data_IF_045049394134
#
_entry.id   IF_045049394134
#
_cell.length_a   1.000
_cell.length_b   1.000
_cell.length_c   1.000
_cell.angle_alpha   90.00
_cell.angle_beta   90.00
_cell.angle_gamma   90.00
#
_symmetry.space_group_name_H-M   'P 1'
#
loop_
_entity.id
_entity.type
_entity.pdbx_description
1 polymer ?
#
# COMPACT_ATOMS: atom_id res chain seq x y z
N UNK A 1 -0.72 -5.67 12.12
CA UNK A 1 0.36 -6.27 11.73
C UNK A 1 0.20 -7.20 10.86
N UNK A 2 -0.84 -8.46 10.33
CA UNK A 2 -1.32 -9.13 9.80
C UNK A 2 -1.19 -9.00 8.43
N UNK A 3 -1.90 -8.05 8.06
CA UNK A 3 -1.85 -7.94 6.58
C UNK A 3 -0.47 -7.75 6.15
N UNK A 4 0.69 -6.64 6.33
CA UNK A 4 1.91 -6.47 6.09
C UNK A 4 2.47 -7.50 5.77
N UNK A 5 2.46 -8.80 6.68
CA UNK A 5 2.80 -10.21 6.67
C UNK A 5 2.63 -11.17 5.52
N UNK A 6 0.88 -11.44 5.37
CA UNK A 6 0.84 -11.85 4.36
C UNK A 6 1.09 -11.13 2.98
N UNK A 7 1.50 -9.65 2.74
CA UNK A 7 1.82 -9.11 1.36
C UNK A 7 2.87 -9.56 1.18
N UNK A 8 4.10 -9.99 2.13
CA UNK A 8 5.70 -10.65 2.19
C UNK A 8 5.31 -12.01 1.57
N UNK A 9 4.56 -12.70 1.29
CA UNK A 9 4.41 -13.84 1.26
C UNK A 9 3.34 -14.37 0.09
N UNK A 10 2.45 -13.60 -0.32
CA UNK A 10 1.40 -13.50 -1.12
C UNK A 10 1.28 -12.74 -1.76
N UNK A 11 0.67 -12.89 -3.22
CA UNK A 11 0.62 -11.59 -4.48
C UNK A 11 -0.80 -10.64 -3.89
N UNK A 12 0.07 -9.19 -4.22
CA UNK A 12 -1.09 -8.62 -3.14
C UNK A 12 -2.57 -8.04 -3.57
N UNK A 13 -2.47 -8.67 -4.67
CA UNK A 13 -3.97 -9.36 -5.36
C UNK A 13 -5.27 -10.00 -4.35
N UNK A 14 -3.96 -11.41 -4.10
CA UNK A 14 -4.71 -12.24 -3.17
C UNK A 14 -4.96 -12.01 -1.89
N UNK A 15 -3.95 -11.46 -1.04
CA UNK A 15 -4.43 -10.30 0.34
C UNK A 15 -5.72 -9.18 -0.06
N UNK A 16 -5.92 -8.67 -0.82
CA UNK A 16 -6.86 -7.88 -1.41
C UNK A 16 -8.27 -8.56 -1.15
N UNK A 17 -8.12 -9.46 -1.82
CA UNK A 17 -9.32 -10.40 -2.31
C UNK A 17 -9.69 -11.34 -1.16
N UNK A 18 -8.72 -11.18 -0.16
CA UNK A 18 -9.04 -11.80 0.91
C UNK A 18 -9.68 -11.06 1.95
N UNK A 19 -8.86 -9.72 2.05
CA UNK A 19 -9.43 -8.47 2.52
C UNK A 19 -10.90 -8.30 2.59
N UNK A 20 -11.38 -7.87 1.13
CA UNK A 20 -12.63 -7.76 0.68
C UNK A 20 -13.45 -8.60 1.05
N UNK A 21 -12.85 -10.06 1.01
CA UNK A 21 -14.08 -11.44 1.39
C UNK A 21 -14.79 -11.20 3.20
N UNK A 22 -13.68 -10.74 3.94
CA UNK A 22 -13.45 -11.02 5.27
C UNK A 22 -14.24 -9.88 5.75
N UNK A 23 -14.44 -8.60 5.15
CA UNK A 23 -14.75 -7.54 5.21
C UNK A 23 -16.26 -7.49 4.89
N UNK A 24 -16.57 -7.85 3.91
CA UNK A 24 -18.19 -8.21 3.33
C UNK A 24 -18.73 -9.83 4.57
N UNK A 25 -18.40 -10.48 4.96
CA UNK A 25 -19.33 -11.72 6.14
C UNK A 25 -19.47 -10.78 7.54
N UNK A 26 -18.25 -9.45 7.59
CA UNK A 26 -19.20 -9.01 8.63
C UNK A 26 -19.96 -7.61 8.65
N UNK A 27 -20.11 -7.09 7.71
CA UNK A 27 -20.72 -5.89 6.89
C UNK A 27 -22.46 -6.62 6.71
N UNK A 28 -22.80 -7.51 5.81
CA UNK A 28 -23.78 -8.44 5.47
C UNK A 28 -24.76 -8.73 7.06
N UNK A 29 -23.87 -9.12 7.89
CA UNK A 29 -24.39 -9.77 9.62
C UNK A 29 -24.99 -8.15 10.29
N UNK A 30 -24.18 -6.86 9.84
CA UNK A 30 -24.93 -5.22 10.08
C UNK A 30 -26.10 -5.21 9.68
N UNK A 31 -26.61 -5.37 8.24
CA UNK A 31 -27.22 -4.46 7.92
C UNK A 31 -27.11 -2.78 7.38
N UNK A 32 -26.03 -2.90 7.30
CA UNK A 32 -25.63 -0.99 6.48
C UNK A 32 -24.83 -1.85 5.01
N UNK A 33 -25.22 -1.08 4.12
CA UNK A 33 -25.58 -1.43 3.09
C UNK A 33 -24.25 -0.38 2.13
N UNK A 34 -22.82 -0.96 2.56
CA UNK A 34 -21.82 -0.47 2.58
C UNK A 34 -21.71 -0.90 0.62
N UNK A 35 -21.74 0.20 0.00
CA UNK A 35 -21.53 -0.23 -1.44
C UNK A 35 -19.43 -0.69 -2.08
N UNK A 36 -19.35 -1.39 -2.20
CA UNK A 36 -17.97 -2.05 -2.50
C UNK A 36 -16.93 -1.22 -2.60
N UNK A 37 -17.21 0.19 -3.24
CA UNK A 37 -16.31 1.14 -3.77
C UNK A 37 -15.45 1.55 -2.64
N UNK A 38 -16.23 1.46 -1.02
CA UNK A 38 -15.87 1.91 0.54
C UNK A 38 -14.89 0.65 0.44
N UNK A 39 -15.03 -0.10 0.49
CA UNK A 39 -13.91 -1.21 0.87
C UNK A 39 -12.67 -1.00 -0.37
N UNK A 40 -13.04 -0.97 -1.60
CA UNK A 40 -12.01 -0.65 -2.11
C UNK A 40 -10.83 0.26 -2.04
N UNK A 41 -11.61 1.79 -1.43
CA UNK A 41 -10.76 3.02 -1.51
C UNK A 41 -9.90 2.47 -0.25
N UNK A 42 -10.88 1.91 1.04
CA UNK A 42 -10.24 1.68 2.62
C UNK A 42 -8.76 0.46 2.30
N UNK A 43 -8.85 -0.43 1.17
CA UNK A 43 -7.87 -1.22 0.98
C UNK A 43 -7.19 -0.71 0.40
N UNK A 44 -7.13 0.48 -0.86
CA UNK A 44 -6.08 0.87 -1.36
C UNK A 44 -5.51 1.79 -0.86
N UNK A 45 -6.19 2.21 0.31
CA UNK A 45 -5.39 3.01 1.69
C UNK A 45 -4.38 2.41 2.60
N UNK A 46 -5.03 1.05 2.75
CA UNK A 46 -4.12 -0.02 3.26
C UNK A 46 -2.83 0.11 3.00
N UNK A 47 -2.67 -0.03 1.63
CA UNK A 47 -1.53 0.12 0.76
C UNK A 47 -0.85 1.26 0.44
N UNK A 48 -1.14 2.28 0.77
CA UNK A 48 -0.98 3.73 0.35
C UNK A 48 0.46 3.62 0.74
N UNK A 49 0.98 3.22 1.90
CA UNK A 49 2.47 3.58 2.72
C UNK A 49 3.26 2.38 1.98
N UNK A 50 4.45 3.21 1.65
CA UNK A 50 6.06 1.94 1.67
C UNK A 50 6.81 2.84 3.01
N UNK A 51 7.65 1.62 3.27
CA UNK A 51 9.01 2.11 4.22
C UNK A 51 10.01 1.92 3.47
N UNK A 52 11.10 3.50 3.18
CA UNK A 52 12.06 3.10 2.54
C UNK A 52 13.19 2.41 3.11
N UNK A 53 13.67 1.50 2.51
CA UNK A 53 14.66 0.56 2.82
C UNK A 53 16.55 1.17 2.56
N UNK A 54 16.54 1.54 1.55
CA UNK A 54 17.84 2.63 0.70
C UNK A 54 16.99 3.81 0.41
N UNK A 55 17.76 4.80 0.61
CA UNK A 55 17.60 5.86 0.46
C UNK A 55 17.80 6.50 -0.79
N UNK A 56 18.87 5.69 -1.08
CA UNK A 56 19.69 5.81 -2.37
C UNK A 56 20.16 7.66 -2.76
N UNK A 57 19.88 8.35 -3.60
CA UNK A 57 20.48 9.61 -3.77
C UNK A 57 19.11 10.66 -3.31
N UNK A 58 17.96 10.32 -2.84
CA UNK A 58 16.83 10.81 -2.28
C UNK A 58 17.36 11.21 -1.07
N UNK A 59 16.29 12.74 -0.49
CA UNK A 59 16.27 13.13 0.55
C UNK A 59 15.46 12.26 1.93
N UNK A 60 15.20 10.93 1.38
CA UNK A 60 14.24 10.18 2.51
C UNK A 60 15.55 9.75 3.50
N UNK A 61 14.76 9.20 4.81
CA UNK A 61 15.71 8.69 5.56
C UNK A 61 14.98 6.85 5.49
N UNK A 62 16.30 6.35 5.55
CA UNK A 62 16.28 4.89 5.83
C UNK A 62 15.19 4.63 7.45
N UNK A 63 14.11 3.67 7.10
CA UNK A 63 13.08 3.66 7.89
C UNK A 63 11.60 4.48 7.75
N UNK A 64 11.66 5.93 6.91
CA UNK A 64 11.02 6.88 6.91
C UNK A 64 9.90 6.21 5.86
N UNK A 65 8.63 6.07 6.28
CA UNK A 65 7.49 5.69 6.22
C UNK A 65 6.73 7.14 4.97
N UNK A 66 6.69 6.55 4.14
CA UNK A 66 6.07 7.85 2.58
C UNK A 66 4.72 7.52 2.20
N UNK A 67 4.07 8.20 1.73
CA UNK A 67 3.13 7.14 0.21
C UNK A 67 3.72 7.17 -0.63
N UNK A 68 3.15 5.88 -0.76
CA UNK A 68 3.45 5.43 -2.30
C UNK A 68 4.02 6.37 -3.51
N UNK A 69 2.95 7.11 -4.07
CA UNK A 69 2.87 7.99 -4.75
C UNK A 69 4.20 8.89 -4.74
N UNK A 70 4.40 9.76 -3.50
CA UNK A 70 5.60 10.51 -3.37
C UNK A 70 6.60 9.98 -3.55
N UNK A 71 6.80 8.12 -3.51
CA UNK A 71 8.10 7.39 -3.33
C UNK A 71 8.44 7.17 -4.92
N UNK A 72 7.30 6.92 -5.29
CA UNK A 72 7.39 6.56 -7.11
C UNK A 72 7.89 8.20 -7.73
N UNK A 73 7.33 9.55 -7.32
CA UNK A 73 7.66 10.38 -7.98
C UNK A 73 9.04 10.70 -7.62
N UNK A 74 9.55 11.01 -6.85
CA UNK A 74 10.63 11.19 -6.52
C UNK A 74 11.71 10.19 -7.13
N UNK A 75 11.55 8.85 -7.02
CA UNK A 75 12.22 7.95 -8.08
C UNK A 75 12.13 7.96 -9.19
N UNK A 76 11.40 8.85 -10.27
CA UNK A 76 11.37 8.80 -11.20
C UNK A 76 12.15 10.44 -11.81
N UNK A 77 11.88 11.36 -11.04
CA UNK A 77 13.05 12.36 -11.05
C UNK A 77 14.02 12.11 -10.89
N UNK A 78 14.76 11.76 -9.77
CA UNK A 78 15.76 10.63 -9.65
C UNK A 78 16.87 9.86 -10.79
N UNK A 79 15.92 9.07 -11.22
CA UNK A 79 16.10 8.76 -12.58
C UNK A 79 16.04 9.40 -13.74
N UNK A 80 15.40 10.65 -14.11
CA UNK A 80 15.55 11.33 -15.05
C UNK A 80 17.06 12.04 -14.87
N UNK A 81 17.36 12.21 -13.64
CA UNK A 81 18.43 13.20 -13.03
C UNK A 81 19.97 11.71 -13.24
N UNK A 82 19.86 10.99 -13.81
CA UNK A 82 20.52 10.08 -13.97
C UNK A 82 21.34 9.68 -12.67
N UNK A 83 20.54 9.74 -10.94
CA UNK A 83 20.97 9.36 -10.15
C UNK A 83 19.97 8.25 -9.69
N UNK A 84 20.96 8.01 -8.60
CA UNK A 84 20.78 6.04 -7.95
C UNK A 84 19.24 6.54 -7.29
N UNK A 85 18.21 5.80 -7.52
CA UNK A 85 16.73 5.63 -7.12
C UNK A 85 16.55 4.78 -6.11
N UNK A 86 15.67 4.55 -4.77
CA UNK A 86 15.38 4.04 -4.10
C UNK A 86 14.22 2.72 -4.53
#
# INVERSE_FOLDING_TARGET
MILKKLSKLVKKEEVWRYIIKELQKVYVSQGAPIHDKHFEIIVRQMFSRVRVKDPGDSDFLPGQIIEKAVFFEKNRELKQKGKKPN
#
